data_IF_694525602090
#
_entry.id   IF_694525602090
#
_cell.length_a   1.000
_cell.length_b   1.000
_cell.length_c   1.000
_cell.angle_alpha   90.00
_cell.angle_beta   90.00
_cell.angle_gamma   90.00
#
_symmetry.space_group_name_H-M   'P 1'
#
loop_
_entity.id
_entity.type
_entity.pdbx_description
1 polymer ?
#
# COMPACT_ATOMS: atom_id res chain seq x y z
N UNK A 1 9.76 -16.31 15.19
CA UNK A 1 8.23 -15.74 15.14
C UNK A 1 7.73 -15.88 13.61
N UNK A 2 6.70 -16.27 13.56
CA UNK A 2 5.46 -16.91 12.13
C UNK A 2 5.38 -15.34 11.79
N UNK A 3 5.41 -15.54 10.35
CA UNK A 3 5.25 -14.72 9.17
C UNK A 3 3.94 -14.55 9.24
N UNK A 4 3.56 -13.19 9.04
CA UNK A 4 1.93 -12.87 9.08
C UNK A 4 1.52 -13.38 7.23
N UNK A 5 0.29 -13.88 7.17
CA UNK A 5 -0.21 -14.11 6.05
C UNK A 5 -0.63 -12.68 5.11
N UNK A 6 -0.90 -13.13 3.89
CA UNK A 6 -1.25 -11.98 3.10
C UNK A 6 -2.92 -11.35 3.98
N UNK A 7 -3.33 -12.78 3.86
CA UNK A 7 -4.99 -12.32 4.79
C UNK A 7 -4.75 -11.23 6.14
N UNK A 8 -4.09 -11.83 6.99
CA UNK A 8 -3.88 -11.34 7.76
C UNK A 8 -3.21 -9.51 7.78
N UNK A 9 -2.53 -9.05 6.83
CA UNK A 9 -1.97 -7.60 6.11
C UNK A 9 -2.99 -7.18 5.80
N UNK A 10 -3.26 -7.44 5.05
CA UNK A 10 -5.19 -6.83 4.68
C UNK A 10 -6.05 -6.22 5.26
N UNK A 11 -6.05 -7.36 6.51
CA UNK A 11 -7.35 -7.01 7.85
C UNK A 11 -6.81 -5.87 8.12
N UNK A 12 -5.43 -6.17 8.58
CA UNK A 12 -4.57 -5.02 9.22
C UNK A 12 -4.90 -3.01 8.64
N UNK A 13 -4.92 -3.76 7.03
CA UNK A 13 -5.16 -2.16 6.73
C UNK A 13 -4.02 -1.72 6.01
N UNK A 14 -2.57 -2.57 6.23
CA UNK A 14 -1.44 -2.28 5.27
C UNK A 14 -1.17 -1.92 4.05
N UNK A 15 -1.70 -2.12 3.16
CA UNK A 15 -1.87 -2.28 1.68
C UNK A 15 -2.77 -0.51 1.55
N UNK A 16 -2.78 0.62 2.14
CA UNK A 16 -3.27 1.76 2.02
C UNK A 16 -1.78 2.64 2.33
N UNK A 17 -1.58 3.44 1.47
CA UNK A 17 -0.53 3.87 1.35
C UNK A 17 -1.02 5.62 1.37
N UNK A 18 -0.27 6.87 0.61
CA UNK A 18 -0.43 7.62 0.78
C UNK A 18 -1.44 8.46 0.06
N UNK A 19 -1.70 9.47 0.21
CA UNK A 19 -2.15 10.36 -1.17
C UNK A 19 -1.39 10.87 -2.73
N UNK A 20 -1.81 10.45 -3.49
CA UNK A 20 -0.68 10.38 -4.90
C UNK A 20 -0.34 11.50 -5.06
N UNK A 21 -0.82 13.29 -4.08
CA UNK A 21 -0.44 14.21 -4.91
C UNK A 21 1.01 14.04 -3.56
N UNK A 22 1.00 13.26 -2.71
CA UNK A 22 2.53 12.94 -1.41
C UNK A 22 3.15 11.56 -1.30
N UNK A 23 3.72 11.75 -2.45
CA UNK A 23 4.16 10.43 -2.97
C UNK A 23 5.60 10.72 -3.68
N UNK A 24 6.40 9.65 -3.20
CA UNK A 24 8.18 9.80 -3.52
C UNK A 24 8.21 8.81 -4.69
N UNK A 25 8.85 10.03 -6.32
CA UNK A 25 8.86 8.70 -7.36
C UNK A 25 9.59 7.55 -6.96
N UNK A 26 10.41 6.95 -6.28
CA UNK A 26 10.95 6.22 -6.15
C UNK A 26 9.81 4.86 -5.38
N UNK A 27 9.00 4.90 -5.27
CA UNK A 27 8.13 3.85 -5.24
C UNK A 27 7.28 3.53 -6.15
N UNK A 28 7.45 4.17 -7.42
CA UNK A 28 6.74 3.81 -8.25
C UNK A 28 6.36 1.95 -8.83
N UNK A 29 7.34 1.27 -8.55
CA UNK A 29 7.67 -0.12 -8.41
C UNK A 29 6.91 -1.13 -7.20
N UNK A 30 6.48 0.00 -6.37
CA UNK A 30 6.13 -0.80 -5.53
C UNK A 30 4.38 -0.55 -5.56
N UNK A 31 4.23 0.04 -6.01
CA UNK A 31 2.64 1.23 -6.01
C UNK A 31 1.85 0.11 -6.86
N UNK A 32 0.58 -1.02 -6.57
CA UNK A 32 -0.28 -1.64 -7.37
C UNK A 32 -1.16 -0.94 -7.88
N UNK A 33 -1.79 0.01 -7.41
CA UNK A 33 -3.08 0.87 -8.25
C UNK A 33 -3.52 2.40 -7.63
N UNK A 34 -3.73 3.34 -7.98
CA UNK A 34 -4.18 4.47 -7.21
C UNK A 34 -6.10 3.78 -7.13
N UNK A 35 -6.70 4.24 -5.90
CA UNK A 35 -7.65 3.97 -5.84
C UNK A 35 -8.53 5.52 -4.97
N UNK A 36 -9.44 6.22 -5.15
CA UNK A 36 -9.63 7.48 -4.71
C UNK A 36 -8.73 8.29 -4.34
N UNK A 37 -7.66 8.29 -4.98
CA UNK A 37 -6.69 9.46 -4.82
C UNK A 37 -5.39 8.57 -3.62
N UNK A 38 -5.97 7.57 -3.51
CA UNK A 38 -4.83 6.89 -2.60
C UNK A 38 -4.05 5.73 -2.99
N UNK A 39 -2.68 5.84 -3.23
CA UNK A 39 -2.03 4.60 -3.84
C UNK A 39 -2.33 3.05 -2.76
N UNK A 40 -2.40 2.31 -3.30
CA UNK A 40 -2.67 0.80 -3.20
C UNK A 40 -0.65 0.32 -3.41
#
# INVERSE_FOLDING_TARGET
>A
MPQPTVQDMLEAGVHFGHQTRRWNPKMRRFIFAERSGIYI
#
